data_IF_103654076975
#
_entry.id   IF_103654076975
#
_cell.length_a   1.000
_cell.length_b   1.000
_cell.length_c   1.000
_cell.angle_alpha   90.00
_cell.angle_beta   90.00
_cell.angle_gamma   90.00
#
_symmetry.space_group_name_H-M   'P 1'
#
loop_
_entity.id
_entity.type
_entity.pdbx_description
1 polymer ?
#
# COMPACT_ATOMS: atom_id res chain seq x y z
N UNK A 1 30.21 -15.25 -15.99
CA UNK A 1 29.11 -14.49 -15.00
C UNK A 1 27.68 -15.13 -14.79
N UNK A 2 27.56 -16.36 -13.69
CA UNK A 2 26.66 -16.83 -13.37
C UNK A 2 25.32 -15.73 -13.16
N UNK A 3 24.41 -14.93 -13.51
CA UNK A 3 23.59 -14.20 -12.92
C UNK A 3 23.06 -15.34 -11.88
N UNK A 4 22.77 -15.01 -10.37
CA UNK A 4 21.91 -16.01 -9.64
C UNK A 4 20.45 -16.24 -10.28
N UNK A 5 19.80 -16.91 -10.44
CA UNK A 5 18.90 -17.36 -10.56
C UNK A 5 17.66 -16.43 -9.67
N UNK A 6 16.67 -15.86 -10.03
CA UNK A 6 15.76 -15.00 -8.80
C UNK A 6 15.14 -16.19 -8.11
N UNK A 7 15.60 -16.03 -6.62
CA UNK A 7 14.97 -16.68 -5.35
C UNK A 7 13.17 -16.73 -5.66
N UNK A 8 12.87 -18.04 -6.18
CA UNK A 8 11.25 -18.31 -6.27
C UNK A 8 10.69 -17.70 -4.98
N UNK A 9 10.78 -16.76 -4.03
CA UNK A 9 10.11 -16.32 -3.42
C UNK A 9 10.10 -14.83 -3.96
N UNK A 10 11.42 -14.50 -4.00
CA UNK A 10 11.26 -13.37 -4.66
C UNK A 10 10.08 -12.61 -6.07
N UNK A 11 10.24 -13.88 -6.89
CA UNK A 11 9.51 -13.65 -7.91
C UNK A 11 7.85 -14.15 -7.32
N UNK A 12 7.45 -14.87 -6.71
CA UNK A 12 6.43 -14.92 -6.52
C UNK A 12 5.79 -13.38 -5.55
N UNK A 13 6.43 -13.16 -4.51
CA UNK A 13 6.53 -11.62 -4.31
C UNK A 13 5.73 -10.46 -5.46
N UNK A 14 7.23 -10.72 -6.25
CA UNK A 14 7.23 -9.44 -7.49
C UNK A 14 5.49 -9.59 -8.00
N UNK A 15 5.59 -11.08 -9.01
CA UNK A 15 3.99 -11.03 -9.53
C UNK A 15 3.25 -10.68 -8.27
N UNK A 16 2.68 -10.90 -6.99
CA UNK A 16 1.94 -10.83 -6.52
C UNK A 16 2.04 -9.20 -5.95
N UNK A 17 2.66 -8.53 -6.18
CA UNK A 17 2.94 -7.19 -5.39
C UNK A 17 2.44 -6.44 -6.56
N UNK A 18 3.00 -6.85 -7.89
CA UNK A 18 3.03 -5.91 -9.20
C UNK A 18 1.05 -6.33 -9.61
N UNK A 19 0.47 -7.60 -9.23
CA UNK A 19 -0.53 -7.52 -9.60
C UNK A 19 -1.72 -6.92 -8.79
N UNK A 20 -1.33 -6.83 -7.48
CA UNK A 20 -2.33 -5.64 -7.08
C UNK A 20 -2.11 -4.54 -7.27
N UNK A 21 -1.54 -4.05 -8.17
CA UNK A 21 -1.28 -2.72 -8.95
C UNK A 21 -2.52 -2.62 -10.05
N UNK A 22 -3.23 -3.71 -10.59
CA UNK A 22 -4.04 -3.87 -11.56
C UNK A 22 -5.04 -3.05 -11.33
N UNK A 23 -5.97 -2.59 -10.34
CA UNK A 23 -7.05 -2.25 -9.98
C UNK A 23 -6.42 -0.79 -10.22
N UNK A 24 -5.24 -0.22 -9.28
CA UNK A 24 -4.88 1.20 -9.93
C UNK A 24 -4.86 1.72 -10.67
N UNK A 25 -4.11 0.85 -11.62
CA UNK A 25 -3.46 1.19 -13.03
C UNK A 25 -5.10 1.05 -14.17
N UNK A 26 -5.57 0.71 -13.57
CA UNK A 26 -7.01 0.56 -14.44
C UNK A 26 -8.01 1.36 -14.23
N UNK A 27 -8.26 2.06 -12.88
CA UNK A 27 -9.47 2.34 -12.36
C UNK A 27 -9.16 3.85 -12.18
N UNK A 28 -8.06 4.48 -11.64
CA UNK A 28 -7.49 5.99 -12.22
C UNK A 28 -7.36 6.43 -13.84
N UNK A 29 -7.10 6.20 -14.73
CA UNK A 29 -7.44 6.00 -16.01
C UNK A 29 -9.04 6.36 -16.36
N UNK A 30 -9.44 5.55 -15.54
CA UNK A 30 -11.22 5.09 -16.03
C UNK A 30 -11.57 6.19 -15.82
N UNK A 31 -11.65 6.98 -14.48
CA UNK A 31 -12.35 8.03 -13.77
C UNK A 31 -11.94 9.14 -14.81
N UNK A 32 -10.80 9.35 -15.37
CA UNK A 32 -10.80 10.50 -16.03
C UNK A 32 -10.72 10.33 -17.78
N UNK A 33 -11.28 9.04 -17.99
CA UNK A 33 -11.82 9.27 -19.29
C UNK A 33 -13.28 8.63 -19.47
N UNK A 34 -13.54 8.01 -18.81
CA UNK A 34 -15.47 7.42 -18.30
C UNK A 34 -16.46 8.97 -18.03
N UNK A 35 -16.50 9.93 -18.17
CA UNK A 35 -17.01 11.36 -18.09
C UNK A 35 -18.62 10.97 -17.54
N UNK A 36 -19.31 9.66 -17.40
CA UNK A 36 -20.50 9.72 -17.05
C UNK A 36 -20.40 8.71 -15.34
N UNK A 37 -19.17 8.06 -15.75
CA UNK A 37 -18.65 7.47 -14.32
C UNK A 37 -17.87 7.70 -14.01
N UNK A 38 -17.01 8.67 -13.98
CA UNK A 38 -15.96 9.26 -13.25
C UNK A 38 -15.56 9.10 -11.46
N UNK A 39 -17.32 9.36 -10.81
CA UNK A 39 -17.47 9.45 -9.56
C UNK A 39 -17.03 7.63 -9.32
N UNK A 40 -17.83 7.22 -9.68
CA UNK A 40 -18.07 5.79 -9.40
C UNK A 40 -16.29 4.82 -9.46
N UNK A 41 -15.77 5.39 -10.60
CA UNK A 41 -14.48 4.82 -10.46
C UNK A 41 -13.84 5.17 -9.59
N UNK A 42 -13.46 6.84 -9.29
CA UNK A 42 -12.44 7.10 -8.50
C UNK A 42 -13.05 6.67 -7.00
N UNK A 43 -14.32 6.74 -6.57
CA UNK A 43 -15.14 5.80 -5.00
C UNK A 43 -14.43 4.08 -5.35
N UNK A 44 -14.65 3.34 -6.50
CA UNK A 44 -13.34 2.29 -6.37
C UNK A 44 -12.80 1.98 -6.26
N UNK A 45 -11.94 3.38 -7.08
CA UNK A 45 -9.84 3.65 -6.78
C UNK A 45 -9.78 3.58 -5.51
N UNK A 46 -10.48 4.58 -4.45
CA UNK A 46 -10.03 4.83 -3.23
C UNK A 46 -10.27 4.05 -2.36
N UNK A 47 -11.58 3.37 -2.51
CA UNK A 47 -11.84 1.82 -1.97
C UNK A 47 -11.11 0.94 -2.13
N UNK A 48 -10.25 0.34 -3.34
CA UNK A 48 -9.44 -0.16 -3.40
C UNK A 48 -8.14 0.43 -2.75
N UNK A 49 -7.34 1.63 -2.62
CA UNK A 49 -6.88 1.79 -1.84
C UNK A 49 -6.59 1.98 -0.68
N UNK A 50 -7.62 1.94 0.14
CA UNK A 50 -8.07 1.40 1.69
C UNK A 50 -7.39 0.03 1.79
N UNK A 51 -8.29 -0.79 1.17
CA UNK A 51 -8.07 -2.20 1.23
C UNK A 51 -6.33 -2.66 1.27
N UNK A 52 -5.89 -2.13 0.43
CA UNK A 52 -4.45 -2.29 -0.22
C UNK A 52 -3.12 -1.28 1.34
N UNK A 53 -3.72 -0.81 1.70
CA UNK A 53 -3.46 0.31 3.11
C UNK A 53 -3.70 -0.50 4.35
N UNK A 54 -4.56 -1.24 4.44
CA UNK A 54 -4.87 -2.12 5.15
C UNK A 54 -4.17 -3.81 4.94
N UNK A 55 -4.18 -4.04 3.91
CA UNK A 55 -3.36 -5.01 3.94
C UNK A 55 -1.82 -5.23 4.34
N UNK A 56 -1.22 -3.94 3.85
CA UNK A 56 0.14 -4.27 4.56
C UNK A 56 0.46 -3.65 5.84
N UNK A 57 -0.55 -2.97 6.41
CA UNK A 57 -0.52 -3.30 8.15
C UNK A 57 -0.59 -4.57 8.32
N UNK A 58 -1.04 -5.77 8.31
CA UNK A 58 -1.40 -6.84 8.70
C UNK A 58 -0.23 -7.91 8.32
N UNK A 59 0.63 -7.10 7.96
CA UNK A 59 2.54 -7.68 7.70
C UNK A 59 2.97 -7.84 9.17
N UNK A 60 2.51 -6.57 10.11
CA UNK A 60 3.31 -6.48 11.29
C UNK A 60 2.67 -7.39 12.49
N UNK A 61 1.44 -8.09 12.33
CA UNK A 61 1.28 -9.34 12.72
C UNK A 61 2.11 -10.12 12.31
N UNK A 62 2.43 -10.79 11.37
CA UNK A 62 3.40 -11.84 10.86
C UNK A 62 4.59 -11.69 11.43
N UNK A 63 5.16 -10.39 11.43
CA UNK A 63 6.59 -10.41 12.46
C UNK A 63 5.92 -10.13 13.71
N UNK A 64 4.91 -9.82 14.44
CA UNK A 64 4.56 -10.28 16.20
C UNK A 64 4.37 -11.65 16.48
N UNK A 65 3.80 -12.62 15.04
CA UNK A 65 3.81 -14.08 15.70
C UNK A 65 5.71 -14.48 15.41
N UNK A 66 6.01 -14.51 14.57
CA UNK A 66 7.09 -15.49 14.11
C UNK A 66 8.34 -14.62 14.09
N UNK A 67 8.40 -13.56 15.23
CA UNK A 67 10.20 -13.27 15.43
C UNK A 67 10.42 -13.79 16.71
N UNK A 68 11.07 -14.23 16.78
CA UNK A 68 12.13 -15.02 17.81
C UNK A 68 12.76 -13.73 18.62
N UNK A 69 12.56 -14.00 19.89
CA UNK A 69 13.37 -13.06 20.80
C UNK A 69 13.45 -11.92 20.51
N UNK A 70 11.77 -11.27 20.28
CA UNK A 70 11.18 -9.53 20.13
C UNK A 70 10.61 -9.55 21.58
N UNK A 71 11.45 -8.65 21.96
CA UNK A 71 10.73 -8.03 23.03
C UNK A 71 8.85 -7.41 23.10
N UNK A 72 8.20 -8.30 24.60
CA UNK A 72 6.65 -8.08 24.45
C UNK A 72 6.70 -6.15 24.47
N UNK A 73 7.04 -5.38 24.24
CA UNK A 73 6.79 -3.92 24.32
C UNK A 73 6.75 -4.23 22.05
N UNK A 74 7.44 -4.58 22.13
CA UNK A 74 7.86 -4.65 20.81
C UNK A 74 7.10 -5.05 20.05
N UNK A 75 6.87 -6.30 20.12
CA UNK A 75 5.60 -7.08 19.84
C UNK A 75 3.58 -6.38 20.22
N UNK A 76 3.82 -5.75 20.73
CA UNK A 76 2.66 -5.20 21.19
C UNK A 76 2.58 -3.74 19.79
N UNK A 77 3.90 -3.58 19.95
CA UNK A 77 3.67 -2.13 19.10
C UNK A 77 3.45 -2.70 17.55
N UNK A 78 3.72 -3.79 16.99
CA UNK A 78 3.96 -4.78 16.09
C UNK A 78 2.12 -4.83 15.57
N UNK A 79 1.27 -5.36 16.67
CA UNK A 79 0.16 -5.37 16.64
C UNK A 79 -0.46 -4.36 16.82
N UNK A 80 -0.46 -3.34 17.16
CA UNK A 80 -0.46 -1.63 17.18
C UNK A 80 -0.41 -1.33 15.42
N UNK A 81 0.20 -0.91 15.25
CA UNK A 81 0.76 -1.01 14.10
C UNK A 81 0.27 -1.39 12.92
N UNK A 82 -0.20 -3.21 13.27
CA UNK A 82 -1.17 -4.09 11.97
C UNK A 82 -2.62 -3.05 11.86
N UNK A 83 -3.47 -2.59 12.60
CA UNK A 83 -4.14 -2.38 12.72
C UNK A 83 -4.43 -0.61 12.28
N UNK A 84 -3.82 0.17 13.14
CA UNK A 84 -3.28 1.75 12.40
C UNK A 84 -3.52 1.83 10.88
N UNK A 85 -3.31 1.56 10.44
CA UNK A 85 -3.68 1.54 8.78
C UNK A 85 -4.99 1.38 8.07
N UNK A 86 -5.23 0.28 8.66
CA UNK A 86 -7.08 0.08 8.78
C UNK A 86 -8.25 1.29 8.82
N UNK A 87 -7.49 1.97 10.19
CA UNK A 87 -8.62 2.50 10.81
C UNK A 87 -7.96 4.29 10.25
N UNK A 88 -6.98 4.34 10.05
CA UNK A 88 -6.42 5.43 9.09
C UNK A 88 -6.93 5.84 7.39
N UNK A 89 -7.24 4.56 6.87
CA UNK A 89 -7.33 4.44 5.24
C UNK A 89 -9.35 4.54 5.65
N UNK A 90 -9.92 3.84 6.27
CA UNK A 90 -11.39 3.90 6.39
C UNK A 90 -11.81 5.58 6.15
N UNK A 91 -11.80 6.29 6.90
CA UNK A 91 -12.18 7.73 6.82
C UNK A 91 -12.05 8.31 5.50
N UNK A 92 -11.27 7.68 4.60
CA UNK A 92 -11.38 8.02 2.96
C UNK A 92 -12.46 7.79 2.60
N UNK A 93 -12.99 7.02 2.48
CA UNK A 93 -14.17 6.42 1.78
C UNK A 93 -15.11 7.12 1.99
N UNK A 94 -15.25 8.29 2.87
CA UNK A 94 -16.44 9.16 3.26
C UNK A 94 -15.83 10.37 2.98
N UNK A 95 -14.73 10.83 2.51
CA UNK A 95 -14.53 12.21 2.18
C UNK A 95 -14.23 12.55 0.27
N UNK A 96 -14.23 13.40 -0.02
CA UNK A 96 -14.22 13.69 -1.16
C UNK A 96 -12.75 13.15 -2.22
N UNK A 97 -13.01 12.90 -3.38
CA UNK A 97 -11.79 12.39 -4.18
C UNK A 97 -10.35 13.18 -3.71
N UNK A 98 -10.42 14.66 -3.72
CA UNK A 98 -8.98 15.05 -3.12
C UNK A 98 -9.01 15.10 -1.73
N UNK A 99 -9.28 15.12 -0.72
CA UNK A 99 -9.59 14.44 0.56
C UNK A 99 -9.13 12.97 0.63
N UNK A 100 -9.84 12.30 0.11
CA UNK A 100 -9.18 10.68 0.16
C UNK A 100 -8.35 10.46 -0.94
N UNK A 101 -7.89 11.06 -1.47
CA UNK A 101 -6.46 11.28 -2.51
C UNK A 101 -4.99 11.61 -1.44
N UNK A 102 -5.38 12.13 -0.76
CA UNK A 102 -4.64 13.28 0.58
C UNK A 102 -4.28 12.55 1.60
N UNK A 103 -5.53 11.80 2.42
CA UNK A 103 -5.01 10.69 3.36
C UNK A 103 -4.24 9.34 2.71
N UNK A 104 -4.75 9.23 2.12
CA UNK A 104 -4.51 7.54 1.45
C UNK A 104 -3.41 7.44 1.29
N UNK A 105 -2.57 8.98 0.20
CA UNK A 105 -1.06 8.84 -0.12
C UNK A 105 -0.18 9.28 1.05
N UNK A 106 -1.02 9.88 1.97
CA UNK A 106 -0.29 10.29 3.62
C UNK A 106 0.21 8.84 3.88
N UNK A 107 -1.12 8.35 4.13
CA UNK A 107 -0.69 6.63 4.98
C UNK A 107 -0.12 5.61 4.38
N UNK A 108 0.10 5.65 3.06
CA UNK A 108 0.63 5.11 2.08
C UNK A 108 2.25 5.39 1.99
N UNK A 109 3.23 6.57 2.37
CA UNK A 109 4.42 6.75 2.60
C UNK A 109 4.56 7.21 3.79
N UNK A 110 3.80 7.45 4.83
CA UNK A 110 4.01 7.18 6.66
C UNK A 110 4.53 5.66 6.46
N UNK A 111 3.51 4.81 6.08
CA UNK A 111 3.66 2.96 6.00
C UNK A 111 5.06 2.69 5.35
N UNK A 112 5.33 3.14 4.31
CA UNK A 112 6.67 2.60 3.72
C UNK A 112 7.88 3.35 3.98
N UNK A 113 7.81 4.61 5.18
CA UNK A 113 8.92 5.48 5.49
C UNK A 113 9.00 4.44 7.02
N UNK A 114 8.39 3.81 7.76
CA UNK A 114 8.41 3.01 8.88
C UNK A 114 8.53 1.84 8.60
N UNK A 115 8.12 1.18 7.41
CA UNK A 115 8.93 -0.27 6.53
C UNK A 115 10.39 0.15 6.70
N UNK A 116 10.85 1.18 5.94
CA UNK A 116 12.13 1.56 5.88
C UNK A 116 13.32 1.48 7.47
N UNK A 117 12.14 2.45 8.41
CA UNK A 117 12.66 1.86 9.84
C UNK A 117 12.78 1.11 10.32
N UNK A 118 12.09 0.03 10.04
CA UNK A 118 11.85 -1.28 10.44
C UNK A 118 13.12 -2.19 10.47
N UNK A 119 13.52 -2.02 8.57
CA UNK A 119 14.56 -2.83 8.13
C UNK A 119 15.83 -2.31 8.04
N UNK A 120 16.28 -1.52 8.80
CA UNK A 120 17.13 -1.48 9.78
C UNK A 120 17.56 -1.60 11.47
N UNK A 121 16.49 -2.44 11.69
CA UNK A 121 16.46 -3.06 13.11
C UNK A 121 15.94 -4.52 13.00
N UNK A 122 15.50 -5.16 11.79
CA UNK A 122 15.18 -6.38 11.34
C UNK A 122 15.96 -6.81 10.08
N UNK A 123 16.06 -8.05 9.58
CA UNK A 123 16.90 -8.82 8.50
C UNK A 123 15.52 -8.52 7.50
N UNK A 124 15.51 -7.49 6.52
CA UNK A 124 14.73 -7.90 5.63
C UNK A 124 15.33 -8.72 4.22
N UNK A 125 14.84 -9.17 3.57
CA UNK A 125 15.54 -9.44 2.19
C UNK A 125 16.16 -8.23 1.52
N UNK A 126 16.76 -8.09 0.68
CA UNK A 126 17.20 -6.49 -0.02
C UNK A 126 16.20 -6.44 -1.30
N UNK A 127 15.18 -7.41 -1.93
CA UNK A 127 14.48 -7.64 -2.46
C UNK A 127 13.05 -6.27 -2.00
N UNK A 128 12.79 -6.58 -0.48
CA UNK A 128 11.63 -5.41 -0.28
C UNK A 128 11.59 -4.30 -0.27
N UNK A 129 12.63 -3.68 0.72
CA UNK A 129 12.70 -2.27 -0.16
C UNK A 129 11.98 -1.45 -0.98
N UNK A 130 13.00 -2.16 -2.20
CA UNK A 130 12.98 -1.79 -3.79
C UNK A 130 11.54 -2.02 -4.03
N UNK A 131 11.33 -3.38 -3.90
CA UNK A 131 9.48 -3.76 -4.22
C UNK A 131 9.05 -2.81 -3.45
N UNK A 132 8.61 -2.44 -2.60
CA UNK A 132 7.29 -1.76 -1.59
C UNK A 132 7.36 -0.22 -2.25
N UNK A 133 8.52 0.09 -2.34
CA UNK A 133 8.66 1.79 -2.95
C UNK A 133 8.02 1.73 -4.25
N UNK A 134 8.15 0.89 -5.59
CA UNK A 134 7.49 1.41 -6.86
C UNK A 134 6.33 0.75 -6.44
N UNK A 135 6.12 -0.25 -5.90
CA UNK A 135 3.93 -0.43 -5.39
C UNK A 135 3.42 0.70 -4.81
N UNK A 136 4.22 1.46 -3.92
CA UNK A 136 4.03 2.81 -3.39
C UNK A 136 4.24 4.04 -4.01
N UNK A 137 4.83 3.99 -4.97
CA UNK A 137 4.67 4.92 -5.70
C UNK A 137 3.50 4.83 -7.09
N UNK A 138 3.07 3.99 -7.53
CA UNK A 138 2.19 3.53 -8.87
C UNK A 138 1.06 3.72 -7.82
N UNK A 139 0.42 3.25 -7.27
CA UNK A 139 -0.36 3.40 -5.87
C UNK A 139 -0.88 5.36 -5.66
N UNK A 140 0.08 5.91 -4.95
CA UNK A 140 0.19 6.89 -4.96
C UNK A 140 0.05 7.95 -6.03
N UNK A 141 0.82 7.56 -7.20
CA UNK A 141 0.70 8.18 -8.67
C UNK A 141 -0.97 8.28 -8.79
N UNK A 142 -1.25 6.82 -8.67
CA UNK A 142 -2.96 6.30 -9.54
C UNK A 142 -3.68 7.23 -8.36
N UNK A 143 -4.15 7.50 -7.04
CA UNK A 143 -4.63 8.23 -6.07
C UNK A 143 -4.93 9.72 -6.59
N UNK A 144 -3.44 10.09 -6.78
CA UNK A 144 -3.30 11.40 -7.43
C UNK A 144 -4.34 11.64 -8.47
N UNK A 145 -3.77 10.81 -9.61
CA UNK A 145 -4.41 11.32 -10.67
C UNK A 145 -6.32 11.08 -10.49
N UNK A 146 -6.13 9.95 -9.47
CA UNK A 146 -8.40 10.15 -9.20
C UNK A 146 -8.98 10.97 -9.05
N UNK A 147 -7.83 12.53 -8.18
CA UNK A 147 -8.55 13.63 -7.67
C UNK A 147 -8.60 14.67 -8.68
N UNK A 148 -8.13 14.39 -9.53
CA UNK A 148 -8.21 15.13 -10.37
C UNK A 148 -10.15 15.04 -11.48
N UNK A 149 -11.03 14.28 -11.06
CA UNK A 149 -11.89 13.76 -12.21
C UNK A 149 -12.85 15.25 -11.53
N UNK A 150 -13.29 15.37 -13.11
CA UNK A 150 -13.73 16.41 -13.35
C UNK A 150 -15.16 17.02 -12.60
N UNK A 151 -15.88 17.81 -11.18
CA UNK A 151 -16.86 17.84 -11.20
C UNK A 151 -17.85 18.45 -12.19
N UNK A 152 -18.26 17.09 -13.02
CA UNK A 152 -19.64 17.45 -13.61
C UNK A 152 -20.55 18.29 -13.06
#
# INVERSE_FOLDING_TARGET
>A
MNSPSPDPLRRAAAWLGYGGLIPFIVLAPASLLDHHHGWTWSDALYGYGAIILSFVGALHWGFAMSAPGLEEVRRVRCLVWSVVPALFAWPALLLAPAGAAALLVFGFVAHYLLDRRLARRMAFPAWYLPLRLRLTTVACLSLILGAFVPLG
#
